data_IF_483324973662
#
_entry.id   IF_483324973662
#
_cell.length_a   1.000
_cell.length_b   1.000
_cell.length_c   1.000
_cell.angle_alpha   90.00
_cell.angle_beta   90.00
_cell.angle_gamma   90.00
#
_symmetry.space_group_name_H-M   'P 1'
#
loop_
_entity.id
_entity.type
_entity.pdbx_description
1 polymer ?
#
# COMPACT_ATOMS: atom_id res chain seq x y z
N UNK A 1 -52.24 32.73 -60.54
CA UNK A 1 -53.03 31.95 -61.68
C UNK A 1 -53.28 30.48 -60.94
N UNK A 2 -54.20 30.04 -60.67
CA UNK A 2 -55.31 29.68 -61.25
C UNK A 2 -54.94 28.20 -61.62
N UNK A 3 -55.66 26.99 -61.02
CA UNK A 3 -56.94 26.87 -60.65
C UNK A 3 -57.11 25.22 -59.82
N UNK A 4 -57.98 24.69 -58.79
CA UNK A 4 -58.89 24.25 -58.28
C UNK A 4 -59.06 22.73 -59.37
N UNK A 5 -59.17 21.80 -59.31
CA UNK A 5 -60.76 21.57 -58.32
C UNK A 5 -60.72 19.94 -57.51
N UNK A 6 -61.47 19.64 -56.59
CA UNK A 6 -62.27 18.87 -56.20
C UNK A 6 -62.89 17.55 -56.78
N UNK A 7 -62.92 16.41 -56.28
CA UNK A 7 -64.03 15.92 -55.84
C UNK A 7 -63.93 14.05 -55.20
N UNK A 8 -64.08 13.84 -54.40
CA UNK A 8 -65.50 12.43 -54.05
C UNK A 8 -65.50 11.51 -54.79
N UNK A 9 -65.55 10.62 -53.82
CA UNK A 9 -66.59 9.84 -53.68
C UNK A 9 -66.38 8.22 -53.14
N UNK A 10 -66.61 7.98 -52.01
CA UNK A 10 -67.28 7.20 -51.51
C UNK A 10 -67.54 5.36 -52.20
N UNK A 11 -67.09 4.71 -51.00
CA UNK A 11 -67.50 3.55 -50.86
C UNK A 11 -67.33 2.62 -49.89
N UNK A 12 -67.79 2.51 -48.41
CA UNK A 12 -67.61 1.05 -47.94
C UNK A 12 -68.17 -0.59 -48.46
N UNK A 13 -67.85 -1.22 -48.51
CA UNK A 13 -68.51 -2.02 -47.29
C UNK A 13 -67.45 -3.25 -46.44
N UNK A 14 -67.76 -4.25 -45.19
CA UNK A 14 -67.96 -5.04 -45.17
C UNK A 14 -66.64 -5.78 -44.06
N UNK A 15 -67.09 -5.52 -42.83
CA UNK A 15 -66.15 -6.03 -41.92
C UNK A 15 -66.41 -7.82 -41.87
N UNK A 16 -64.82 -8.37 -41.59
CA UNK A 16 -64.74 -9.34 -41.49
C UNK A 16 -63.98 -10.20 -40.07
N UNK A 17 -64.30 -9.81 -39.38
CA UNK A 17 -63.59 -10.15 -37.89
C UNK A 17 -63.22 -11.11 -37.76
N UNK A 18 -61.44 -10.93 -38.09
CA UNK A 18 -60.68 -12.09 -37.72
C UNK A 18 -60.73 -12.19 -35.90
N UNK A 19 -60.67 -13.06 -35.49
CA UNK A 19 -60.35 -13.51 -33.66
C UNK A 19 -58.92 -13.92 -33.70
N UNK A 20 -58.19 -13.31 -33.35
CA UNK A 20 -56.73 -13.22 -33.36
C UNK A 20 -56.88 -13.90 -31.66
N UNK A 21 -56.13 -15.64 -31.59
CA UNK A 21 -56.15 -15.70 -30.12
C UNK A 21 -55.05 -15.13 -29.90
N UNK A 22 -55.05 -13.94 -28.20
CA UNK A 22 -53.66 -14.25 -27.75
C UNK A 22 -53.45 -15.28 -27.13
N UNK A 23 -52.41 -15.73 -27.54
CA UNK A 23 -51.42 -16.66 -26.62
C UNK A 23 -50.67 -15.49 -25.83
N UNK A 24 -50.82 -15.60 -24.50
CA UNK A 24 -49.93 -14.83 -23.27
C UNK A 24 -48.95 -15.92 -22.68
N UNK A 25 -47.72 -15.05 -23.34
CA UNK A 25 -46.40 -15.86 -23.12
C UNK A 25 -46.01 -15.21 -21.79
N UNK A 26 -46.56 -16.13 -20.40
CA UNK A 26 -45.74 -15.25 -19.59
C UNK A 26 -43.78 -15.48 -19.27
N UNK A 27 -43.77 -14.78 -19.51
CA UNK A 27 -42.44 -14.29 -19.51
C UNK A 27 -41.74 -14.25 -18.07
N UNK A 28 -40.73 -15.78 -17.09
CA UNK A 28 -40.62 -15.44 -16.05
C UNK A 28 -39.48 -14.54 -16.22
N UNK A 29 -39.40 -13.71 -16.05
CA UNK A 29 -38.44 -13.02 -15.69
C UNK A 29 -37.46 -13.10 -14.33
N UNK A 30 -36.93 -13.97 -13.94
CA UNK A 30 -36.07 -14.37 -13.04
C UNK A 30 -34.90 -12.96 -13.04
N UNK A 31 -35.66 -12.50 -12.05
CA UNK A 31 -34.63 -11.35 -11.50
C UNK A 31 -33.28 -12.04 -10.90
N UNK A 32 -32.44 -11.69 -11.16
CA UNK A 32 -31.12 -12.18 -10.60
C UNK A 32 -31.57 -10.17 -9.75
N UNK A 33 -31.28 -10.78 -8.15
CA UNK A 33 -30.94 -9.37 -7.55
C UNK A 33 -29.35 -9.36 -8.16
N UNK A 34 -29.20 -8.39 -8.54
CA UNK A 34 -27.88 -7.66 -8.64
C UNK A 34 -27.30 -6.95 -7.20
N UNK A 35 -27.43 -7.52 -6.44
CA UNK A 35 -26.25 -7.48 -5.41
C UNK A 35 -25.39 -6.14 -5.63
N UNK A 36 -25.79 -4.61 -5.51
CA UNK A 36 -24.56 -3.95 -5.40
C UNK A 36 -23.40 -4.40 -4.01
N UNK A 37 -22.31 -4.63 -5.35
CA UNK A 37 -21.38 -4.89 -4.55
C UNK A 37 -21.23 -3.31 -3.22
N UNK A 38 -21.39 -3.93 -1.77
CA UNK A 38 -21.00 -2.87 -1.05
C UNK A 38 -19.64 -2.59 -0.82
N UNK A 39 -19.87 -0.77 -0.13
CA UNK A 39 -18.21 -0.21 0.02
C UNK A 39 -17.37 -1.74 0.80
N UNK A 40 -17.23 -2.68 0.72
CA UNK A 40 -16.30 -3.60 1.73
C UNK A 40 -14.98 -3.22 1.96
N UNK A 41 -14.66 -3.74 3.33
CA UNK A 41 -12.84 -3.57 2.78
C UNK A 41 -12.28 -4.16 1.87
N UNK A 42 -11.08 -4.01 1.28
CA UNK A 42 -10.35 -4.56 0.14
C UNK A 42 -9.49 -5.88 0.93
N UNK A 43 -9.07 -5.39 2.26
CA UNK A 43 -8.42 -6.25 3.31
C UNK A 43 -9.75 -6.72 4.05
N UNK A 44 -9.89 -7.98 4.62
CA UNK A 44 -10.99 -8.27 5.35
C UNK A 44 -10.98 -7.74 6.82
N UNK A 45 -11.62 -6.80 7.92
CA UNK A 45 -11.76 -6.70 9.02
C UNK A 45 -10.76 -5.62 9.12
N UNK A 46 -10.10 -5.38 7.92
CA UNK A 46 -9.17 -3.75 8.38
C UNK A 46 -9.56 -2.78 8.42
N UNK A 47 -9.64 -1.42 9.16
CA UNK A 47 -10.68 -0.54 9.51
C UNK A 47 -9.22 0.89 8.82
N UNK A 48 -8.79 0.80 7.79
CA UNK A 48 -7.79 1.56 7.59
C UNK A 48 -7.97 3.04 6.62
N UNK A 49 -7.42 3.70 6.51
CA UNK A 49 -7.42 5.63 5.15
C UNK A 49 -7.58 4.65 3.79
N UNK A 50 -8.68 4.28 2.90
CA UNK A 50 -9.19 4.39 2.01
C UNK A 50 -9.29 2.68 1.49
N UNK A 51 -9.41 1.68 2.90
CA UNK A 51 -9.47 0.39 2.89
C UNK A 51 -10.97 -0.22 2.36
N UNK A 52 -11.93 0.96 1.78
CA UNK A 52 -13.01 0.15 1.09
C UNK A 52 -12.81 0.64 -0.37
N UNK A 53 -11.59 0.82 -1.26
CA UNK A 53 -10.68 0.96 -2.23
C UNK A 53 -11.92 0.30 -3.58
N UNK A 54 -12.31 0.46 -4.47
CA UNK A 54 -12.52 -0.36 -5.49
C UNK A 54 -11.78 -1.40 -6.13
N UNK A 55 -10.58 -1.27 -6.31
CA UNK A 55 -9.42 -1.61 -6.72
C UNK A 55 -9.91 -2.28 -8.15
N UNK A 56 -9.24 -3.34 -8.15
CA UNK A 56 -9.31 -4.25 -9.52
C UNK A 56 -10.94 -5.02 -9.38
N UNK A 57 -11.96 -4.79 -8.44
CA UNK A 57 -13.21 -5.47 -7.97
C UNK A 57 -14.07 -5.69 -9.55
N UNK A 58 -14.82 -6.31 -9.79
CA UNK A 58 -15.65 -6.76 -10.82
C UNK A 58 -14.83 -6.90 -12.41
N UNK A 59 -13.41 -6.22 -12.64
CA UNK A 59 -13.01 -6.36 -13.45
C UNK A 59 -12.06 -7.84 -14.38
N UNK A 60 -11.59 -6.77 -15.34
CA UNK A 60 -10.43 -8.27 -16.45
C UNK A 60 -9.62 -8.59 -15.13
N UNK A 61 -9.55 -10.49 -15.12
CA UNK A 61 -8.28 -10.82 -14.93
C UNK A 61 -7.09 -10.78 -15.41
N UNK A 62 -6.03 -10.25 -15.01
CA UNK A 62 -4.97 -10.31 -16.52
C UNK A 62 -4.11 -11.46 -15.60
N UNK A 63 -3.26 -12.43 -17.03
CA UNK A 63 -2.63 -13.07 -16.00
C UNK A 63 -0.79 -12.78 -16.43
N UNK A 64 0.02 -12.77 -15.72
CA UNK A 64 1.44 -12.85 -15.74
C UNK A 64 1.85 -13.86 -15.77
N UNK A 65 2.58 -13.80 -16.82
CA UNK A 65 2.82 -14.80 -17.56
C UNK A 65 4.81 -15.36 -17.65
N UNK A 66 4.86 -14.12 -17.54
CA UNK A 66 6.53 -13.87 -17.96
C UNK A 66 7.15 -13.00 -17.00
N UNK A 67 8.50 -12.75 -16.72
CA UNK A 67 9.20 -11.88 -15.89
C UNK A 67 9.78 -10.69 -16.89
N UNK A 68 9.70 -10.61 -18.38
CA UNK A 68 10.05 -9.24 -19.09
C UNK A 68 9.05 -8.52 -18.52
N UNK A 69 10.46 -6.76 -18.82
CA UNK A 69 10.22 -6.08 -18.15
C UNK A 69 8.59 -5.29 -18.99
N UNK A 70 8.69 -5.57 -20.29
CA UNK A 70 7.10 -5.13 -21.27
C UNK A 70 7.15 -6.02 -21.63
N UNK A 71 6.08 -5.73 -22.83
CA UNK A 71 5.70 -6.54 -23.89
C UNK A 71 4.12 -7.25 -23.45
N UNK A 72 3.51 -8.69 -24.32
CA UNK A 72 2.35 -9.32 -23.45
C UNK A 72 3.03 -10.25 -22.77
N UNK A 73 2.10 -10.78 -22.00
CA UNK A 73 2.14 -11.70 -20.91
C UNK A 73 2.99 -11.00 -19.47
N UNK A 74 3.43 -9.88 -19.67
CA UNK A 74 4.31 -9.33 -18.55
C UNK A 74 3.69 -8.04 -17.16
N UNK A 75 3.82 -7.92 -16.61
CA UNK A 75 3.42 -6.94 -15.27
C UNK A 75 2.85 -5.92 -15.49
N UNK A 76 3.67 -5.12 -16.45
CA UNK A 76 3.71 -4.20 -17.41
C UNK A 76 2.12 -3.60 -18.55
N UNK A 77 2.03 -5.07 -19.06
CA UNK A 77 1.21 -4.86 -19.61
C UNK A 77 -0.54 -5.22 -18.90
N UNK A 78 -0.04 -5.42 -17.71
CA UNK A 78 -1.62 -5.57 -17.09
C UNK A 78 -1.86 -3.95 -16.45
N UNK A 79 -0.54 -3.65 -16.03
CA UNK A 79 -0.63 -2.32 -15.43
C UNK A 79 -0.84 -0.99 -16.46
N UNK A 80 -0.57 -1.83 -17.66
CA UNK A 80 -0.94 -0.41 -18.64
C UNK A 80 -2.39 -0.49 -18.96
N UNK A 81 -2.53 -1.60 -19.25
CA UNK A 81 -4.38 -2.01 -19.25
C UNK A 81 -5.97 -0.84 -18.63
N UNK A 82 -6.35 -0.56 -19.32
CA UNK A 82 -7.38 0.19 -18.84
C UNK A 82 -8.71 -0.44 -18.30
N UNK A 83 -9.42 0.24 -17.72
CA UNK A 83 -10.44 -0.50 -16.74
C UNK A 83 -9.87 -0.97 -15.57
N UNK A 84 -11.22 -1.56 -15.23
CA UNK A 84 -11.49 -2.44 -13.53
C UNK A 84 -10.01 -3.69 -14.21
N UNK A 85 -8.87 -3.95 -13.30
CA UNK A 85 -8.51 -4.96 -13.21
C UNK A 85 -7.52 -5.58 -12.20
N UNK A 86 -7.41 -6.89 -12.46
CA UNK A 86 -6.46 -7.84 -11.42
C UNK A 86 -5.37 -8.18 -11.78
N UNK A 87 -4.26 -8.09 -11.71
CA UNK A 87 -2.86 -8.77 -12.15
C UNK A 87 -2.86 -9.97 -11.14
N UNK A 88 -2.71 -11.14 -11.84
CA UNK A 88 -2.54 -12.30 -10.93
C UNK A 88 -1.30 -12.95 -11.31
N UNK A 89 -0.43 -13.64 -10.97
CA UNK A 89 0.59 -14.10 -11.83
C UNK A 89 1.09 -15.88 -11.48
N UNK A 90 0.93 -16.04 -12.36
CA UNK A 90 1.38 -17.62 -13.01
C UNK A 90 3.36 -17.38 -13.11
N UNK A 91 4.07 -16.91 -12.29
CA UNK A 91 4.99 -16.79 -12.26
C UNK A 91 5.97 -16.55 -11.21
N UNK A 92 6.98 -16.76 -10.73
CA UNK A 92 7.54 -16.22 -9.72
C UNK A 92 9.30 -15.40 -10.62
N UNK A 93 9.31 -14.57 -9.90
CA UNK A 93 11.38 -14.40 -9.76
C UNK A 93 11.73 -12.86 -10.13
N UNK A 94 12.57 -12.74 -10.59
CA UNK A 94 12.96 -11.41 -10.80
C UNK A 94 12.57 -10.27 -12.16
N UNK A 95 11.65 -9.16 -11.92
CA UNK A 95 11.18 -8.26 -13.05
C UNK A 95 12.53 -7.37 -13.18
N UNK A 96 12.88 -7.62 -14.14
CA UNK A 96 14.22 -6.19 -14.35
C UNK A 96 13.69 -4.68 -15.16
N UNK A 97 13.40 -3.84 -13.75
CA UNK A 97 12.71 -2.81 -14.47
C UNK A 97 14.09 -1.60 -15.20
N UNK A 98 14.09 -0.94 -16.20
CA UNK A 98 14.88 0.30 -16.60
C UNK A 98 14.20 1.77 -16.39
N UNK A 99 13.13 1.53 -15.02
CA UNK A 99 12.85 2.80 -14.43
C UNK A 99 11.39 2.65 -13.73
N UNK A 100 10.80 3.42 -13.15
CA UNK A 100 9.70 2.77 -12.26
C UNK A 100 8.67 1.92 -13.14
N UNK A 101 7.52 1.23 -12.21
CA UNK A 101 6.29 0.75 -12.45
C UNK A 101 5.31 1.67 -12.32
N UNK A 102 5.19 2.23 -13.11
CA UNK A 102 3.86 3.53 -12.91
C UNK A 102 2.61 3.09 -13.51
N UNK A 103 1.92 3.18 -12.42
CA UNK A 103 0.56 2.80 -12.37
C UNK A 103 0.04 4.31 -12.64
N UNK A 104 -0.35 4.53 -14.02
CA UNK A 104 -1.22 5.69 -14.75
C UNK A 104 -2.54 5.27 -14.59
N UNK A 105 -3.06 4.03 -14.94
CA UNK A 105 -4.95 3.61 -15.13
C UNK A 105 -5.71 3.24 -14.00
N UNK A 106 -6.75 3.83 -13.30
CA UNK A 106 -7.26 4.00 -12.19
C UNK A 106 -8.02 2.20 -12.12
N UNK A 107 -8.42 1.94 -10.74
CA UNK A 107 -9.29 0.75 -10.55
C UNK A 107 -8.58 -0.77 -10.72
N UNK A 108 -7.17 -0.83 -9.94
CA UNK A 108 -6.03 -1.90 -10.16
C UNK A 108 -5.91 -2.35 -9.02
N UNK A 109 -5.80 -3.82 -8.92
CA UNK A 109 -5.55 -4.82 -7.94
C UNK A 109 -3.93 -5.42 -8.32
N UNK A 110 -3.21 -5.02 -7.41
CA UNK A 110 -1.97 -6.34 -8.58
C UNK A 110 -1.54 -7.28 -7.22
N UNK A 111 -2.10 -8.70 -7.71
CA UNK A 111 -2.06 -9.78 -6.71
C UNK A 111 -1.01 -10.46 -5.84
N UNK A 112 0.22 -9.81 -5.81
CA UNK A 112 1.09 -10.61 -5.59
C UNK A 112 1.65 -12.37 -5.31
N UNK A 113 0.29 -12.30 -4.20
CA UNK A 113 0.02 -13.43 -3.58
C UNK A 113 -0.10 -14.28 -4.03
N UNK A 114 -0.37 -14.61 -5.75
CA UNK A 114 -1.15 -15.40 -6.30
C UNK A 114 0.46 -15.92 -7.15
N UNK A 115 1.71 -15.11 -6.89
CA UNK A 115 2.63 -15.65 -7.93
C UNK A 115 3.28 -17.03 -7.04
N UNK A 116 3.56 -18.31 -7.34
CA UNK A 116 4.55 -19.24 -6.52
C UNK A 116 5.34 -19.02 -5.60
N UNK A 117 5.97 -19.31 -4.99
CA UNK A 117 7.19 -19.20 -4.25
C UNK A 117 8.09 -19.11 -5.25
N UNK A 118 9.44 -18.39 -5.04
CA UNK A 118 9.64 -17.25 -3.60
C UNK A 118 8.86 -15.67 -3.90
N UNK A 119 7.56 -15.62 -5.00
CA UNK A 119 7.07 -14.32 -5.46
C UNK A 119 7.48 -13.52 -6.47
N UNK A 120 7.70 -12.61 -6.57
CA UNK A 120 7.92 -11.47 -7.53
C UNK A 120 8.43 -10.32 -6.79
N UNK A 121 9.60 -10.18 -7.46
CA UNK A 121 10.92 -8.92 -6.96
C UNK A 121 11.19 -8.02 -8.26
N UNK A 122 10.68 -6.99 -7.90
CA UNK A 122 11.06 -5.64 -9.03
C UNK A 122 12.33 -5.22 -8.48
N UNK A 123 12.77 -5.10 -9.60
CA UNK A 123 14.49 -4.52 -9.75
C UNK A 123 15.03 -3.70 -10.78
N UNK A 124 15.49 -2.23 -10.12
CA UNK A 124 16.03 -1.40 -11.06
C UNK A 124 15.20 0.04 -11.36
N UNK A 125 13.77 -0.04 -10.81
CA UNK A 125 12.95 0.97 -10.41
C UNK A 125 11.97 0.72 -9.55
N UNK A 126 11.47 1.74 -8.79
CA UNK A 126 10.06 1.13 -7.82
C UNK A 126 8.79 1.24 -8.40
N UNK A 127 7.95 0.99 -7.43
CA UNK A 127 6.27 1.15 -7.38
C UNK A 127 6.52 2.75 -7.72
N UNK A 128 5.73 3.01 -8.93
CA UNK A 128 5.19 4.55 -8.61
C UNK A 128 3.91 4.82 -8.88
N UNK A 129 2.67 4.99 -8.20
CA UNK A 129 1.18 5.45 -8.21
C UNK A 129 0.95 6.68 -8.47
N UNK A 130 0.26 6.95 -9.38
CA UNK A 130 0.18 8.02 -9.82
C UNK A 130 -1.59 7.81 -10.39
N UNK A 131 -2.12 7.53 -9.95
CA UNK A 131 -3.84 7.07 -10.57
C UNK A 131 -4.45 6.62 -8.95
N UNK A 132 -5.69 6.87 -8.77
CA UNK A 132 -6.65 5.94 -7.67
C UNK A 132 -7.36 4.92 -7.83
N UNK A 133 -7.90 4.54 -6.76
CA UNK A 133 -8.65 2.80 -6.50
C UNK A 133 -7.21 2.37 -7.05
N UNK A 134 -7.10 1.67 -5.73
CA UNK A 134 -5.51 0.86 -6.34
C UNK A 134 -5.19 -0.20 -4.89
N UNK A 135 -4.74 -1.20 -5.31
CA UNK A 135 -4.49 -1.93 -4.11
C UNK A 135 -3.47 -2.79 -4.82
N UNK A 136 -2.30 -3.13 -4.03
CA UNK A 136 -1.03 -3.52 -4.12
C UNK A 136 -0.97 -4.36 -3.21
N UNK A 137 -0.62 -5.87 -3.19
CA UNK A 137 -0.19 -6.73 -2.01
C UNK A 137 1.17 -7.67 -2.74
N UNK A 138 2.06 -8.25 -1.69
CA UNK A 138 2.73 -9.18 -1.77
C UNK A 138 3.68 -8.95 -2.80
N UNK A 139 4.38 -7.70 -3.08
CA UNK A 139 5.30 -7.39 -4.20
C UNK A 139 7.09 -7.19 -3.23
N UNK A 140 8.22 -7.70 -3.65
CA UNK A 140 9.17 -7.33 -3.03
C UNK A 140 9.62 -6.48 -4.58
N UNK A 141 10.28 -5.06 -3.75
CA UNK A 141 10.57 -3.75 -4.46
C UNK A 141 12.05 -3.61 -3.94
N UNK A 142 12.56 -3.58 -4.94
CA UNK A 142 14.07 -3.25 -4.41
C UNK A 142 14.78 -2.86 -6.09
N UNK A 143 14.92 -1.55 -6.01
CA UNK A 143 15.47 -0.79 -7.29
C UNK A 143 16.64 -0.71 -7.39
N UNK A 144 17.40 -1.06 -6.05
CA UNK A 144 19.30 -1.16 -6.27
C UNK A 144 19.70 0.08 -6.95
N UNK A 145 21.34 -0.29 -7.35
CA UNK A 145 21.90 0.69 -7.29
C UNK A 145 22.37 0.77 -8.82
N UNK A 146 21.93 -0.07 -9.73
CA UNK A 146 21.99 -0.63 -10.86
C UNK A 146 21.87 0.62 -12.27
N UNK A 147 23.32 0.57 -13.10
CA UNK A 147 23.28 1.58 -13.81
C UNK A 147 21.89 1.66 -15.14
N UNK A 148 21.26 1.08 -14.96
CA UNK A 148 20.32 1.21 -15.92
C UNK A 148 18.54 1.12 -15.17
N UNK A 149 18.86 1.94 -14.63
CA UNK A 149 17.28 1.96 -13.89
C UNK A 149 17.10 2.80 -13.81
N UNK A 150 16.01 3.55 -12.70
CA UNK A 150 15.57 5.04 -12.47
C UNK A 150 16.58 5.68 -12.16
N UNK A 151 16.71 6.96 -12.94
CA UNK A 151 17.46 8.08 -11.88
C UNK A 151 17.80 8.42 -10.57
N UNK A 152 18.97 8.57 -10.02
CA UNK A 152 19.30 7.94 -8.78
C UNK A 152 18.58 8.96 -7.56
N UNK A 153 18.36 10.40 -8.19
CA UNK A 153 17.99 11.45 -7.30
C UNK A 153 16.50 11.09 -7.23
N UNK A 154 15.63 10.37 -7.09
CA UNK A 154 14.29 9.97 -6.98
C UNK A 154 14.19 7.96 -7.13
N UNK A 155 14.83 7.86 -6.68
CA UNK A 155 14.99 6.42 -6.94
C UNK A 155 14.62 5.33 -5.77
N UNK A 156 12.70 5.96 -5.39
CA UNK A 156 12.12 5.44 -4.46
C UNK A 156 12.03 4.02 -4.36
N UNK A 157 11.65 3.27 -3.33
CA UNK A 157 11.04 2.11 -3.46
C UNK A 157 9.15 1.57 -3.75
N UNK A 158 8.90 2.66 -2.58
CA UNK A 158 7.79 3.18 -3.04
C UNK A 158 7.31 4.17 -3.04
N UNK A 159 6.98 5.19 -4.38
CA UNK A 159 6.36 6.34 -4.61
C UNK A 159 4.49 6.96 -4.81
N UNK A 160 3.99 7.23 -4.32
CA UNK A 160 2.65 7.61 -4.38
C UNK A 160 2.57 9.00 -4.63
N UNK A 161 2.22 10.07 -6.09
CA UNK A 161 2.15 11.19 -6.60
C UNK A 161 1.36 11.37 -7.31
N UNK A 162 0.14 12.60 -7.12
CA UNK A 162 -1.09 12.58 -8.18
C UNK A 162 -0.78 14.00 -8.51
N UNK A 163 -1.21 14.35 -9.52
CA UNK A 163 -0.57 15.70 -10.35
C UNK A 163 -1.17 16.47 -9.24
N UNK A 164 -0.30 17.76 -9.67
CA UNK A 164 -0.63 18.97 -8.44
C UNK A 164 -2.21 19.72 -8.75
N UNK A 165 -3.14 19.43 -9.44
CA UNK A 165 -4.04 19.90 -9.78
C UNK A 165 -5.40 19.07 -9.25
N UNK A 166 -4.96 17.69 -9.39
CA UNK A 166 -6.27 16.42 -8.84
C UNK A 166 -5.46 15.63 -7.93
N UNK A 167 -6.00 15.23 -6.50
CA UNK A 167 -5.32 14.27 -5.81
C UNK A 167 -6.13 12.81 -6.20
N UNK A 168 -4.93 12.08 -6.05
CA UNK A 168 -4.91 10.71 -6.20
C UNK A 168 -5.81 9.87 -5.10
N UNK A 169 -6.35 9.31 -5.08
CA UNK A 169 -7.24 8.81 -3.76
C UNK A 169 -7.73 6.93 -3.67
N UNK A 170 -7.76 6.33 -2.57
CA UNK A 170 -8.22 5.62 -2.21
C UNK A 170 -7.06 4.54 -2.46
N UNK A 171 -5.79 4.21 -2.13
CA UNK A 171 -4.74 3.61 -2.19
C UNK A 171 -4.38 2.75 -1.26
N UNK A 172 -4.40 1.03 -1.66
CA UNK A 172 -3.71 0.66 -0.64
C UNK A 172 -2.40 -0.15 -1.06
N UNK A 173 -1.61 -0.19 0.50
CA UNK A 173 -0.41 -1.32 -0.28
C UNK A 173 0.04 -1.62 1.11
N UNK A 174 -0.08 -2.91 0.94
CA UNK A 174 0.16 -3.63 1.89
C UNK A 174 1.07 -5.19 1.59
N UNK A 175 1.26 -5.52 2.70
CA UNK A 175 2.81 -7.16 3.05
C UNK A 175 3.12 -6.78 1.39
N UNK A 176 3.78 -5.54 1.37
CA UNK A 176 4.95 -5.81 0.57
C UNK A 176 6.40 -5.18 1.31
N UNK A 177 7.46 -5.74 0.43
CA UNK A 177 8.35 -5.31 1.21
C UNK A 177 9.50 -4.00 0.05
N UNK A 178 10.05 -3.32 0.37
CA UNK A 178 11.17 -2.09 -0.19
C UNK A 178 12.32 -2.14 0.77
N UNK A 179 13.35 -2.49 -0.02
CA UNK A 179 14.82 -2.31 0.42
C UNK A 179 14.99 -1.93 -0.81
N UNK A 180 16.80 -1.27 -0.48
CA UNK A 180 17.63 -0.93 -1.42
C UNK A 180 17.32 0.67 -2.56
N UNK A 181 16.60 0.83 -1.94
CA UNK A 181 16.07 2.66 -2.56
C UNK A 181 18.04 3.62 -2.79
N UNK A 182 17.83 4.55 -2.81
CA UNK A 182 19.02 5.39 -2.79
C UNK A 182 18.45 6.63 -2.80
N UNK A 183 16.79 7.00 -2.83
CA UNK A 183 16.70 8.12 -1.84
C UNK A 183 15.52 7.87 -1.05
N UNK A 184 14.43 7.70 -1.03
CA UNK A 184 13.56 6.95 0.35
C UNK A 184 13.09 5.70 -0.06
N UNK A 185 13.02 4.85 1.01
CA UNK A 185 12.69 3.65 0.98
C UNK A 185 11.06 3.55 0.27
N UNK A 186 9.58 4.90 1.00
CA UNK A 186 8.96 5.01 0.34
C UNK A 186 8.76 6.90 0.40
N UNK A 187 7.94 6.87 -0.67
CA UNK A 187 7.69 8.47 -0.17
C UNK A 187 5.82 8.39 -1.04
N UNK A 188 5.26 9.40 -0.20
CA UNK A 188 3.58 9.60 -0.74
C UNK A 188 3.71 11.37 -0.83
N UNK A 189 4.39 11.97 -1.73
CA UNK A 189 4.71 13.23 -1.79
C UNK A 189 3.49 13.53 -2.96
N UNK A 190 2.78 14.67 -2.66
CA UNK A 190 1.72 15.71 -3.05
C UNK A 190 0.79 14.98 -3.60
N UNK A 191 -0.54 15.76 -3.55
CA UNK A 191 -1.85 15.75 -4.04
C UNK A 191 -2.26 14.05 -3.90
N UNK A 192 -2.33 13.30 -2.92
CA UNK A 192 -3.13 12.30 -2.42
C UNK A 192 -3.65 12.79 -1.28
N UNK A 193 -5.00 11.61 -1.02
CA UNK A 193 -5.93 11.42 -0.14
C UNK A 193 -6.19 9.81 -0.11
N UNK A 194 -6.34 9.55 1.60
CA UNK A 194 -7.12 8.46 2.06
C UNK A 194 -6.22 7.43 1.51
N UNK A 195 -4.95 7.14 1.90
CA UNK A 195 -4.12 6.10 1.92
C UNK A 195 -3.68 5.02 3.07
N UNK A 196 -3.57 3.55 2.50
CA UNK A 196 -3.06 2.82 3.53
C UNK A 196 -1.46 1.98 3.11
N UNK A 197 -0.91 2.38 3.74
CA UNK A 197 0.53 1.51 4.02
C UNK A 197 0.18 1.01 5.31
N UNK A 198 0.23 -0.82 5.16
CA UNK A 198 -0.04 -1.61 6.07
C UNK A 198 0.74 -2.90 6.42
N UNK A 199 1.30 -3.20 7.27
CA UNK A 199 2.10 -4.52 6.85
C UNK A 199 3.18 -4.73 5.62
N UNK A 200 4.37 -3.47 5.97
CA UNK A 200 5.14 -3.97 5.26
C UNK A 200 6.37 -3.91 5.82
N UNK A 201 7.37 -4.02 4.93
CA UNK A 201 8.67 -3.82 5.23
C UNK A 201 9.67 -2.73 4.58
N UNK A 202 10.00 -1.97 5.17
CA UNK A 202 10.96 -0.74 4.91
C UNK A 202 12.21 -0.83 5.42
N UNK A 203 13.07 -1.41 4.77
CA UNK A 203 14.56 -1.76 5.79
C UNK A 203 15.76 -1.76 4.27
N UNK A 204 17.04 -1.72 4.93
CA UNK A 204 18.46 -1.63 4.18
C UNK A 204 18.41 -0.50 2.79
N UNK A 205 17.87 1.07 3.52
CA UNK A 205 18.00 1.80 2.09
C UNK A 205 19.55 1.78 1.82
N UNK A 206 20.19 2.67 0.76
CA UNK A 206 21.51 2.43 0.07
C UNK A 206 21.61 3.70 0.54
N UNK A 207 23.25 3.78 1.90
CA UNK A 207 23.29 5.08 2.45
C UNK A 207 24.11 5.97 1.75
N UNK A 208 25.11 5.09 1.67
CA UNK A 208 26.42 5.79 0.47
C UNK A 208 26.80 5.34 -0.57
N UNK A 209 25.42 5.83 -1.54
CA UNK A 209 25.38 5.68 -2.51
C UNK A 209 25.51 6.30 -3.93
N UNK A 210 24.63 6.14 -5.30
CA UNK A 210 24.64 7.23 -6.37
C UNK A 210 23.56 8.38 -5.81
N UNK A 211 22.88 8.65 -5.34
CA UNK A 211 22.62 10.17 -4.97
C UNK A 211 22.85 11.23 -5.41
N UNK A 212 22.99 12.07 -5.76
CA UNK A 212 23.25 13.41 -6.15
C UNK A 212 24.03 14.51 -5.03
N UNK A 213 22.75 14.48 -4.03
CA UNK A 213 23.30 14.84 -2.47
C UNK A 213 24.17 14.30 -1.53
N UNK A 214 24.75 13.03 -1.84
CA UNK A 214 25.94 12.37 -1.26
C UNK A 214 24.58 11.81 -0.21
N UNK A 215 25.16 10.97 1.02
CA UNK A 215 24.82 10.07 1.72
C UNK A 215 22.93 10.28 2.08
N UNK A 216 22.81 9.23 1.72
CA UNK A 216 20.74 9.39 1.93
C UNK A 216 20.27 8.40 3.08
N UNK A 217 20.12 7.17 2.30
CA UNK A 217 19.50 6.18 2.60
C UNK A 217 18.08 6.38 4.11
N UNK A 218 16.99 6.97 3.42
CA UNK A 218 16.26 7.53 3.87
C UNK A 218 14.74 6.47 4.15
N UNK A 219 14.02 6.60 5.11
CA UNK A 219 13.02 5.94 5.41
C UNK A 219 11.77 6.34 4.27
N UNK A 220 10.60 6.57 5.54
CA UNK A 220 9.33 6.71 4.34
C UNK A 220 8.72 8.34 4.71
N UNK A 221 8.61 9.15 3.33
CA UNK A 221 7.99 10.33 4.03
C UNK A 221 6.46 10.56 3.74
N UNK A 222 5.62 11.23 4.41
CA UNK A 222 4.40 11.72 3.95
C UNK A 222 4.29 13.38 3.51
N UNK A 223 4.64 13.61 2.22
CA UNK A 223 4.55 15.33 2.05
C UNK A 223 3.59 16.20 2.03
N UNK A 224 3.85 17.56 1.95
CA UNK A 224 2.95 18.28 2.01
C UNK A 224 1.53 18.46 1.26
N UNK A 225 0.36 17.65 1.91
CA UNK A 225 -0.63 17.34 1.63
C UNK A 225 -1.65 17.36 2.21
N UNK A 226 -2.86 17.27 1.61
CA UNK A 226 -4.44 18.16 2.35
C UNK A 226 -4.71 16.47 2.81
N UNK A 227 -4.21 15.51 2.76
CA UNK A 227 -4.50 13.89 2.49
C UNK A 227 -4.58 13.47 4.13
N UNK A 228 -4.80 12.29 3.90
CA UNK A 228 -5.35 11.11 5.27
C UNK A 228 -4.63 10.05 5.21
N UNK A 229 -4.00 9.74 5.76
CA UNK A 229 -2.93 8.30 5.29
C UNK A 229 -2.88 7.75 7.25
N UNK A 230 -3.40 6.32 6.66
CA UNK A 230 -3.06 5.18 7.86
C UNK A 230 -1.24 4.19 7.55
N UNK A 231 -0.71 4.43 8.74
CA UNK A 231 0.95 4.26 7.81
C UNK A 231 0.53 2.92 9.45
N UNK A 232 0.56 1.79 9.31
CA UNK A 232 0.44 1.01 10.52
C UNK A 232 0.59 -0.55 10.30
N UNK A 233 1.31 -1.60 11.45
CA UNK A 233 1.90 -2.89 11.38
C UNK A 233 3.14 -2.72 10.60
N UNK A 234 4.05 -1.62 10.33
CA UNK A 234 5.46 -1.55 9.27
C UNK A 234 6.11 -2.07 9.90
N UNK A 235 7.18 -2.82 9.15
CA UNK A 235 8.53 -2.82 9.96
C UNK A 235 9.43 -1.61 9.55
N UNK A 236 9.94 -0.83 10.34
CA UNK A 236 10.97 0.49 9.62
C UNK A 236 12.61 -0.51 10.13
N UNK A 237 13.35 -0.41 9.43
CA UNK A 237 14.70 -0.53 9.82
C UNK A 237 15.77 -0.11 9.30
N UNK A 238 16.83 0.49 9.73
CA UNK A 238 18.18 0.58 9.37
C UNK A 238 17.81 2.32 8.50
N UNK A 239 17.25 2.99 8.96
CA UNK A 239 17.10 3.80 7.98
C UNK A 239 17.04 5.29 8.41
N UNK A 240 18.11 6.39 8.24
CA UNK A 240 18.46 7.35 8.51
C UNK A 240 18.28 8.16 9.22
N UNK A 241 16.85 9.05 8.59
CA UNK A 241 15.82 9.85 9.32
C UNK A 241 14.67 9.00 8.54
N UNK A 242 13.20 10.04 8.47
CA UNK A 242 11.92 9.57 8.05
C UNK A 242 11.90 8.72 8.41
N UNK A 243 11.34 7.97 10.03
CA UNK A 243 10.88 6.59 10.27
C UNK A 243 9.26 6.60 10.70
N UNK A 244 8.51 7.10 10.40
CA UNK A 244 8.29 7.94 9.14
C UNK A 244 8.47 9.53 9.59
N UNK A 245 8.83 10.22 8.62
CA UNK A 245 8.24 11.40 8.60
C UNK A 245 6.92 12.27 7.79
N UNK A 246 5.98 12.85 8.67
CA UNK A 246 4.93 12.79 8.64
C UNK A 246 4.80 14.58 8.21
N UNK A 247 4.52 14.91 7.62
CA UNK A 247 3.86 16.31 6.55
C UNK A 247 3.19 16.45 6.47
N UNK A 248 1.98 15.61 6.02
CA UNK A 248 0.24 15.62 5.99
C UNK A 248 -0.47 16.04 6.61
N UNK A 249 -1.46 16.82 6.54
CA UNK A 249 -2.76 17.69 7.17
C UNK A 249 -3.22 16.05 8.12
N UNK A 250 -3.30 14.88 7.72
CA UNK A 250 -3.93 14.09 8.63
C UNK A 250 -3.32 12.47 8.74
N UNK A 251 -2.44 12.37 10.08
CA UNK A 251 -1.54 10.98 9.67
C UNK A 251 -2.18 10.10 10.83
N UNK A 252 -2.17 8.99 11.13
CA UNK A 252 -2.16 7.54 11.76
C UNK A 252 -0.96 7.12 11.77
N UNK A 253 -0.15 6.52 12.71
CA UNK A 253 0.94 5.91 12.63
C UNK A 253 0.64 5.09 14.01
N UNK A 254 0.38 4.23 14.01
CA UNK A 254 0.07 2.76 14.99
C UNK A 254 0.31 1.68 14.66
N UNK A 255 0.91 0.69 15.73
CA UNK A 255 1.50 -0.20 15.77
C UNK A 255 3.07 -1.25 14.80
N UNK A 256 3.73 -0.09 14.44
CA UNK A 256 5.15 0.18 13.70
C UNK A 256 5.68 -0.64 14.70
N UNK A 257 6.90 -1.36 14.24
CA UNK A 257 8.34 -1.37 14.62
C UNK A 257 9.02 -0.40 14.03
N UNK A 258 10.09 0.17 14.71
CA UNK A 258 11.03 1.35 13.93
C UNK A 258 11.86 0.90 14.66
N UNK A 259 13.29 0.04 13.77
CA UNK A 259 14.50 -0.04 14.34
C UNK A 259 15.38 0.26 13.66
N UNK A 260 16.87 0.70 14.94
CA UNK A 260 18.15 0.62 14.47
C UNK A 260 18.28 2.22 13.36
N UNK A 261 17.60 3.69 13.88
CA UNK A 261 17.66 4.53 12.77
C UNK A 261 18.64 5.23 13.24
N UNK A 262 19.50 6.23 12.18
CA UNK A 262 20.81 7.03 12.70
C UNK A 262 20.88 7.97 13.35
N UNK A 263 19.52 8.98 12.71
CA UNK A 263 19.87 10.14 13.43
C UNK A 263 18.41 10.56 14.08
N UNK A 264 16.93 9.80 13.14
CA UNK A 264 15.77 10.47 13.61
C UNK A 264 14.88 9.17 13.44
N UNK A 265 13.89 9.12 14.84
CA UNK A 265 12.79 8.04 14.75
C UNK A 265 11.75 9.03 13.93
N UNK A 266 10.44 8.83 14.42
CA UNK A 266 9.57 9.37 13.84
C UNK A 266 9.13 11.29 14.00
N UNK A 267 9.49 11.94 12.50
CA UNK A 267 9.30 13.37 12.68
C UNK A 267 8.14 13.56 12.27
N UNK A 268 7.34 14.75 12.75
CA UNK A 268 6.39 15.66 12.44
C UNK A 268 6.89 17.46 12.21
N UNK A 269 6.21 17.24 11.20
CA UNK A 269 6.41 18.65 10.09
C UNK A 269 5.46 19.24 9.47
N UNK A 270 5.37 20.17 8.93
CA UNK A 270 4.49 21.09 8.45
C UNK A 270 4.83 22.02 7.33
N UNK A 271 4.55 22.10 6.18
CA UNK A 271 4.70 23.37 5.35
C UNK A 271 3.69 24.86 5.36
N UNK A 272 3.34 24.96 6.51
CA UNK A 272 2.28 25.93 6.65
C UNK A 272 1.38 25.69 7.32
N UNK A 273 0.53 23.94 6.42
CA UNK A 273 -0.87 23.10 6.96
C UNK A 273 -1.15 23.12 8.15
N UNK A 274 -1.94 23.43 9.16
CA UNK A 274 -2.47 22.63 10.29
C UNK A 274 -2.60 21.27 10.21
N UNK A 275 -2.07 21.08 11.12
CA UNK A 275 -1.45 19.25 11.01
C UNK A 275 -2.08 18.81 12.45
N UNK A 276 -2.99 17.29 11.99
CA UNK A 276 -3.63 16.44 13.03
C UNK A 276 -3.00 14.69 13.02
N UNK A 277 -1.84 14.82 13.67
CA UNK A 277 -1.16 13.34 13.70
C UNK A 277 -1.95 12.37 15.32
N UNK A 278 -1.73 11.17 14.76
CA UNK A 278 -2.36 10.59 15.83
C UNK A 278 -0.78 9.21 16.15
N UNK A 279 -0.54 9.34 16.80
CA UNK A 279 0.82 8.16 16.85
C UNK A 279 0.73 7.06 18.39
N UNK A 280 0.23 6.19 18.08
CA UNK A 280 -0.28 5.59 19.03
C UNK A 280 0.53 3.51 18.87
N UNK A 281 0.34 3.01 19.98
CA UNK A 281 0.98 1.68 19.98
C UNK A 281 2.41 1.09 19.21
N UNK A 282 3.02 2.30 19.02
CA UNK A 282 4.23 1.86 17.96
C UNK A 282 5.53 1.47 18.83
N UNK A 283 6.38 0.42 18.35
CA UNK A 283 7.90 0.08 19.06
C UNK A 283 8.97 1.01 18.75
N UNK A 284 9.66 1.44 19.11
CA UNK A 284 10.83 2.37 18.62
C UNK A 284 11.74 1.72 19.71
N UNK A 285 12.78 0.63 18.60
CA UNK A 285 14.27 0.17 19.16
C UNK A 285 15.41 0.66 18.66
N UNK A 286 16.48 1.28 19.68
CA UNK A 286 17.36 1.61 19.25
C UNK A 286 18.54 0.63 18.64
N UNK A 287 19.30 0.20 18.02
CA UNK A 287 20.17 -0.58 17.52
C UNK A 287 21.50 0.12 16.78
N UNK A 288 22.32 -0.89 16.93
CA UNK A 288 24.01 -0.37 16.50
C UNK A 288 24.18 0.67 15.72
N UNK A 289 23.39 1.49 15.01
CA UNK A 289 23.31 2.47 14.06
C UNK A 289 22.74 3.40 14.92
N UNK A 290 22.05 3.87 15.77
CA UNK A 290 20.99 4.66 16.33
C UNK A 290 22.29 5.37 17.76
N UNK A 291 22.62 6.49 16.81
CA UNK A 291 23.55 7.22 17.57
C UNK A 291 22.99 8.63 18.44
N UNK A 292 22.11 8.98 17.74
CA UNK A 292 20.94 9.76 18.20
C UNK A 292 21.26 9.74 19.80
N UNK A 293 21.19 10.92 20.20
CA UNK A 293 20.07 11.10 21.67
C UNK A 293 19.35 11.96 21.44
N UNK A 294 18.58 12.82 20.49
CA UNK A 294 17.19 13.21 20.45
C UNK A 294 16.36 11.54 20.88
N UNK A 295 14.85 12.93 21.26
CA UNK A 295 13.80 11.58 21.33
C UNK A 295 12.85 10.96 20.43
N UNK A 296 12.69 9.52 20.60
CA UNK A 296 12.34 8.69 19.51
C UNK A 296 11.19 9.09 18.70
N UNK A 297 9.98 10.31 19.16
CA UNK A 297 9.39 11.07 18.51
C UNK A 297 9.66 12.40 18.54
N UNK A 298 9.62 13.31 17.06
CA UNK A 298 10.27 14.40 17.00
C UNK A 298 9.12 15.36 16.90
N UNK A 299 8.93 16.66 16.90
CA UNK A 299 8.34 17.68 16.38
C UNK A 299 9.38 18.44 16.12
N UNK A 300 9.32 19.50 14.60
CA UNK A 300 10.33 20.17 14.17
C UNK A 300 9.85 21.10 14.90
N UNK A 301 11.51 22.18 15.06
CA UNK A 301 11.13 23.66 15.93
C UNK A 301 11.94 24.74 14.89
N UNK A 302 12.35 24.39 13.75
CA UNK A 302 12.56 25.10 12.25
C UNK A 302 11.50 25.98 11.38
N UNK A 303 11.85 26.25 10.38
CA UNK A 303 10.74 27.09 9.60
C UNK A 303 9.62 26.03 9.04
N UNK A 304 10.15 24.67 9.36
CA UNK A 304 8.76 23.56 9.14
C UNK A 304 8.09 23.26 9.57
N UNK A 305 8.55 24.19 11.42
CA UNK A 305 7.42 23.84 12.39
C UNK A 305 6.04 23.99 11.76
N UNK A 306 4.45 22.89 12.64
CA UNK A 306 3.71 22.84 12.64
C UNK A 306 3.37 23.88 13.06
N UNK A 307 2.49 24.67 12.66
CA UNK A 307 1.28 25.83 13.00
C UNK A 307 0.82 25.55 13.93
N UNK A 308 0.47 27.08 14.84
CA UNK A 308 -0.65 27.20 15.59
C UNK A 308 -1.71 26.24 15.43
N UNK A 309 -2.71 25.79 16.20
CA UNK A 309 -3.69 24.79 15.96
C UNK A 309 -3.71 23.29 15.31
N UNK A 310 -2.29 23.06 15.25
CA UNK A 310 -1.85 21.58 14.63
C UNK A 310 -1.85 21.08 16.42
N UNK A 311 -2.27 19.36 16.06
CA UNK A 311 -2.63 18.86 17.09
C UNK A 311 -1.71 17.18 17.24
N UNK A 312 -1.38 16.90 18.09
CA UNK A 312 -0.42 15.48 18.43
C UNK A 312 -1.07 14.85 19.32
N UNK A 313 -1.94 13.48 18.94
CA UNK A 313 -2.33 12.23 20.17
C UNK A 313 -1.39 11.48 20.19
N UNK A 314 -0.15 12.07 21.43
CA UNK A 314 0.50 10.56 21.83
C UNK A 314 -0.33 9.50 22.54
N UNK A 315 -0.31 8.46 22.89
CA UNK A 315 -0.22 6.85 23.29
C UNK A 315 0.19 6.12 23.27
N UNK A 316 0.15 4.65 24.49
CA UNK A 316 0.83 3.65 24.29
C UNK A 316 2.15 3.18 23.14
N UNK A 317 3.04 4.44 22.98
CA UNK A 317 4.44 3.95 22.37
C UNK A 317 5.11 3.94 23.23
N UNK A 318 6.17 2.39 23.02
CA UNK A 318 7.36 2.16 23.32
C UNK A 318 8.36 2.55 23.28
N UNK A 319 9.42 3.13 24.00
CA UNK A 319 10.97 3.28 23.36
C UNK A 319 11.63 3.65 25.00
N UNK A 320 12.96 3.55 24.61
CA UNK A 320 13.82 4.04 25.10
C UNK A 320 13.62 5.39 26.20
N UNK A 321 12.96 5.20 27.74
CA UNK A 321 13.01 6.81 28.23
C UNK A 321 11.35 6.54 28.21
N UNK A 322 10.41 5.50 28.07
CA UNK A 322 9.14 5.28 28.12
C UNK A 322 8.74 5.40 29.59
N UNK A 323 7.71 6.07 30.14
CA UNK A 323 7.11 6.27 31.48
C UNK A 323 5.55 6.17 31.46
N UNK A 324 4.91 6.30 32.23
CA UNK A 324 3.39 6.36 32.40
C UNK A 324 3.07 7.92 31.61
N UNK A 325 3.98 9.06 31.65
CA UNK A 325 3.43 9.75 30.59
C UNK A 325 3.78 9.47 29.01
N UNK A 326 2.95 9.46 28.33
CA UNK A 326 3.39 8.87 26.88
C UNK A 326 4.19 9.95 26.12
N UNK A 327 4.23 11.20 27.02
CA UNK A 327 4.83 12.30 26.40
C UNK A 327 6.42 12.32 26.45
N UNK A 328 6.55 11.32 27.70
CA UNK A 328 8.28 10.98 27.63
C UNK A 328 8.87 11.12 26.89
N UNK A 329 8.55 10.84 25.86
CA UNK A 329 9.62 10.14 24.60
C UNK A 329 9.25 11.18 23.40
N UNK A 330 8.66 12.07 24.14
CA UNK A 330 8.61 12.98 22.60
C UNK A 330 9.19 14.56 22.43
N UNK A 331 9.83 14.74 21.81
CA UNK A 331 11.21 16.24 21.79
C UNK A 331 11.39 17.11 20.71
N UNK A 332 11.64 17.81 20.51
CA UNK A 332 11.76 18.49 19.32
C UNK A 332 13.55 18.48 18.94
N UNK A 333 13.09 18.61 17.46
CA UNK A 333 14.75 18.73 16.51
C UNK A 333 14.39 20.18 16.08
N UNK A 334 15.68 20.56 15.23
CA UNK A 334 16.34 21.66 14.67
C UNK A 334 16.16 22.99 15.55
N UNK A 335 15.62 22.66 17.09
CA UNK A 335 15.77 24.13 18.08
C UNK A 335 14.66 23.46 19.24
N UNK A 336 14.27 24.42 19.67
CA UNK A 336 13.27 23.91 20.91
C UNK A 336 12.09 24.65 20.57
N UNK A 337 11.08 24.32 20.89
CA UNK A 337 9.83 24.86 21.35
C UNK A 337 8.70 24.24 22.28
N UNK A 338 7.72 25.25 22.53
CA UNK A 338 7.04 24.26 23.70
C UNK A 338 5.76 23.57 22.90
N UNK A 339 5.87 22.53 23.41
CA UNK A 339 4.94 21.34 22.95
C UNK A 339 3.13 21.05 23.43
N UNK A 340 3.13 22.19 24.76
CA UNK A 340 1.88 21.91 24.89
C UNK A 340 1.15 22.19 24.32
N UNK A 341 0.82 23.38 23.68
CA UNK A 341 -0.20 23.44 22.42
C UNK A 341 -0.43 22.55 21.62
N UNK A 342 0.74 21.92 21.42
CA UNK A 342 0.14 20.13 20.55
C UNK A 342 -0.62 19.51 21.18
N UNK A 343 -0.53 19.18 22.29
CA UNK A 343 -0.67 17.88 22.82
C UNK A 343 -2.51 17.84 22.86
N UNK A 344 -2.67 16.46 22.34
CA UNK A 344 -4.18 15.75 21.95
C UNK A 344 -4.52 14.77 23.14
N UNK A 345 -6.01 15.37 24.23
CA UNK A 345 -6.19 14.62 24.82
C UNK A 345 -7.10 12.81 24.16
N UNK A 346 -7.43 13.13 22.88
CA UNK A 346 -7.51 11.98 22.48
C UNK A 346 -7.39 12.38 20.96
N UNK A 347 -7.19 11.33 19.74
CA UNK A 347 -7.32 11.25 18.80
C UNK A 347 -7.96 12.07 17.29
N UNK A 348 -7.92 13.18 17.57
CA UNK A 348 -8.76 14.16 16.30
C UNK A 348 -8.62 13.34 14.62
N UNK A 349 -7.95 12.37 14.41
CA UNK A 349 -8.02 11.50 13.19
C UNK A 349 -7.71 9.99 13.84
N UNK A 350 -9.60 9.15 13.55
CA UNK A 350 -9.02 7.69 14.00
C UNK A 350 -9.91 7.22 12.95
N UNK A 351 -9.10 5.92 12.45
CA UNK A 351 -9.88 5.48 11.23
C UNK A 351 -11.03 4.43 12.03
N UNK A 352 -12.42 4.89 11.65
CA UNK A 352 -13.95 4.75 12.50
C UNK A 352 -13.50 2.94 12.51
N UNK A 353 -13.49 2.35 13.52
CA UNK A 353 -13.98 0.81 14.03
C UNK A 353 -12.06 0.27 13.99
N UNK A 354 -10.98 0.96 14.04
CA UNK A 354 -9.82 0.56 13.92
C UNK A 354 -9.34 0.48 15.71
N UNK A 355 -8.75 -0.58 15.85
CA UNK A 355 -8.26 -1.36 17.17
C UNK A 355 -6.79 -1.48 17.13
N UNK A 356 -6.13 -0.83 18.22
CA UNK A 356 -4.67 -0.83 18.78
C UNK A 356 -4.56 -2.17 19.25
N UNK A 357 -3.22 -2.89 18.74
CA UNK A 357 -2.45 -3.55 20.20
C UNK A 357 -1.59 -3.30 20.97
N UNK A 358 -1.11 -3.71 22.23
CA UNK A 358 -0.88 -2.89 23.08
C UNK A 358 0.63 -3.41 22.75
N UNK A 359 1.21 -1.69 22.85
CA UNK A 359 2.82 -2.17 22.45
C UNK A 359 3.54 -2.77 23.56
N UNK A 360 3.23 -2.86 24.71
CA UNK A 360 3.70 -3.55 25.67
C UNK A 360 3.82 -5.28 25.77
N UNK A 361 4.82 -5.87 26.05
CA UNK A 361 5.04 -7.35 26.44
C UNK A 361 5.03 -7.66 25.18
N UNK A 362 5.96 -6.74 24.14
CA UNK A 362 6.15 -7.44 22.96
C UNK A 362 4.84 -7.53 22.09
N UNK A 363 3.94 -7.28 22.11
CA UNK A 363 2.84 -7.70 21.29
C UNK A 363 2.71 -7.08 19.97
N UNK A 364 3.09 -5.78 19.61
CA UNK A 364 2.91 -5.02 18.61
C UNK A 364 4.58 -5.91 17.90
N UNK A 365 5.74 -6.17 18.61
CA UNK A 365 7.12 -6.46 17.73
C UNK A 365 6.93 -8.00 17.53
N UNK A 366 5.97 -8.70 18.16
CA UNK A 366 6.12 -9.96 18.12
C UNK A 366 5.49 -10.24 16.52
N UNK A 367 4.02 -9.36 16.82
CA UNK A 367 2.67 -9.28 15.33
C UNK A 367 3.83 -8.99 14.23
N UNK A 368 4.68 -7.83 14.43
CA UNK A 368 5.47 -7.00 13.18
C UNK A 368 6.23 -8.04 12.40
N UNK A 369 6.90 -8.63 13.18
CA UNK A 369 8.00 -9.19 13.03
C UNK A 369 7.95 -10.62 12.18
N UNK A 370 6.08 -11.31 12.58
CA UNK A 370 5.87 -12.36 11.63
C UNK A 370 5.30 -12.41 10.97
N UNK A 371 4.38 -11.38 10.70
CA UNK A 371 3.42 -10.89 9.62
C UNK A 371 3.61 -9.28 8.52
N UNK A 372 4.61 -8.79 8.84
CA UNK A 372 4.83 -7.66 8.03
C UNK A 372 6.20 -8.15 6.57
N UNK A 373 5.41 -7.43 5.45
CA UNK A 373 6.57 -7.49 4.38
C UNK A 373 5.98 -8.84 3.24
N UNK A 374 6.44 -9.21 2.20
CA UNK A 374 5.81 -9.65 0.78
C UNK A 374 5.33 -10.64 1.33
N UNK A 375 6.00 -11.77 2.07
CA UNK A 375 5.97 -13.40 2.22
C UNK A 375 6.18 -13.68 3.17
N UNK A 376 5.52 -13.45 4.29
CA UNK A 376 6.16 -13.79 5.78
C UNK A 376 5.77 -14.91 6.41
N UNK A 377 5.37 -16.09 5.32
CA UNK A 377 5.46 -17.62 5.18
C UNK A 377 6.42 -18.32 4.65
N UNK A 378 7.11 -17.44 3.90
CA UNK A 378 8.30 -18.00 3.08
C UNK A 378 9.45 -16.89 2.70
N UNK A 379 9.68 -15.94 3.90
CA UNK A 379 10.37 -15.15 2.99
C UNK A 379 11.91 -15.12 2.56
N UNK A 380 12.57 -14.33 1.43
CA UNK A 380 13.36 -14.34 1.25
C UNK A 380 14.35 -13.95 1.96
N UNK A 381 15.68 -13.90 1.59
CA UNK A 381 17.18 -14.18 2.52
C UNK A 381 17.30 -12.70 2.48
N UNK A 382 16.65 -11.15 1.99
CA UNK A 382 16.32 -9.72 2.63
C UNK A 382 15.65 -10.09 3.83
N UNK A 383 14.41 -10.32 3.06
CA UNK A 383 13.46 -10.13 4.57
C UNK A 383 13.65 -10.73 6.01
N UNK A 384 14.33 -11.75 5.38
CA UNK A 384 14.86 -13.11 6.71
C UNK A 384 15.81 -12.07 7.50
N UNK A 385 16.89 -12.20 6.96
CA UNK A 385 18.12 -11.18 7.49
C UNK A 385 17.20 -9.88 8.19
N UNK A 386 16.91 -9.11 7.94
CA UNK A 386 16.13 -7.95 8.04
C UNK A 386 15.15 -7.95 9.46
N UNK A 387 14.26 -9.13 9.70
CA UNK A 387 13.30 -9.28 10.90
C UNK A 387 14.42 -10.49 11.84
N UNK A 388 15.63 -11.45 11.70
CA UNK A 388 16.90 -11.55 12.13
C UNK A 388 17.82 -10.23 12.77
N UNK A 389 17.64 -9.27 12.39
CA UNK A 389 18.53 -8.01 12.81
C UNK A 389 17.72 -7.37 13.96
N UNK A 390 16.64 -7.40 13.73
CA UNK A 390 15.71 -7.00 14.48
C UNK A 390 15.73 -7.85 16.00
N UNK A 391 15.69 -9.08 16.04
CA UNK A 391 15.36 -9.90 16.75
C UNK A 391 16.82 -10.06 17.87
N UNK A 392 17.82 -9.82 16.79
CA UNK A 392 19.21 -10.23 17.88
C UNK A 392 19.91 -8.74 18.04
N UNK A 393 19.14 -7.72 17.83
CA UNK A 393 19.72 -6.08 18.06
C UNK A 393 21.43 -5.83 17.36
N UNK A 394 20.69 -6.49 15.66
CA UNK A 394 21.95 -6.55 14.80
C UNK A 394 21.90 -5.27 13.56
N UNK A 395 22.75 -5.31 12.87
CA UNK A 395 22.47 -4.66 11.27
C UNK A 395 22.98 -3.71 11.12
N UNK A 396 23.58 -2.90 10.07
CA UNK A 396 24.30 -1.69 9.89
C UNK A 396 23.97 -1.26 8.54
N UNK A 397 24.85 -0.14 8.22
CA UNK A 397 24.62 0.48 7.04
C UNK A 397 24.66 -0.74 5.92
N UNK A 398 24.55 0.21 4.29
CA UNK A 398 24.39 -0.36 3.35
C UNK A 398 24.97 0.87 2.76
N UNK A 399 26.78 0.62 2.46
CA UNK A 399 27.18 1.49 1.90
C UNK A 399 28.04 1.55 0.53
N UNK A 400 28.03 1.93 -0.09
CA UNK A 400 28.57 2.02 -1.46
C UNK A 400 29.87 2.27 -1.04
N UNK A 401 30.73 1.27 -1.13
CA UNK A 401 32.36 2.01 -1.28
C UNK A 401 32.74 2.14 -2.55
N UNK A 402 32.96 3.17 -3.19
CA UNK A 402 33.75 3.63 -4.63
C UNK A 402 33.03 4.80 -5.13
N UNK A 403 33.29 5.83 -5.85
CA UNK A 403 33.00 6.96 -6.33
C UNK A 403 33.34 6.66 -7.79
N UNK A 404 33.80 5.68 -7.73
CA UNK A 404 34.64 5.26 -9.17
C UNK A 404 33.37 4.24 -10.36
N UNK A 405 32.19 3.93 -9.56
CA UNK A 405 31.47 3.26 -10.40
C UNK A 405 31.20 1.86 -10.07
N UNK A 406 32.26 1.60 -9.79
CA UNK A 406 32.46 0.36 -10.09
C UNK A 406 32.36 -1.18 -9.03
N UNK A 407 31.77 -0.50 -7.65
CA UNK A 407 31.62 -1.56 -6.48
C UNK A 407 30.00 -1.08 -6.55
N UNK A 408 29.16 -2.24 -6.26
CA UNK A 408 27.63 -1.91 -6.24
C UNK A 408 26.86 -2.23 -4.83
N UNK A 409 26.44 -1.48 -4.32
CA UNK A 409 25.92 -1.31 -2.74
C UNK A 409 25.18 -2.63 -2.20
N UNK A 410 24.33 -3.24 -3.04
CA UNK A 410 24.08 -4.48 -3.16
C UNK A 410 24.91 -5.73 -2.83
N UNK A 411 25.86 -5.39 -3.42
CA UNK A 411 27.20 -6.81 -3.20
C UNK A 411 27.36 -6.80 -1.63
N UNK A 412 27.43 -5.62 -1.01
CA UNK A 412 27.85 -5.63 0.16
C UNK A 412 26.89 -5.85 1.42
N UNK A 413 25.85 -5.96 0.34
CA UNK A 413 24.09 -6.73 1.77
C UNK A 413 24.41 -8.11 1.29
N UNK A 414 25.12 -8.51 0.54
CA UNK A 414 24.89 -9.81 0.27
C UNK A 414 25.17 -10.55 -1.28
N UNK A 415 24.53 -9.22 -2.28
CA UNK A 415 24.06 -9.06 -3.27
C UNK A 415 22.51 -9.78 -3.58
N UNK A 416 21.96 -9.39 -5.10
CA UNK A 416 20.82 -10.08 -5.30
C UNK A 416 20.63 -11.15 -4.27
N UNK A 417 19.11 -11.18 -3.84
CA UNK A 417 18.66 -12.66 -3.94
C UNK A 417 18.14 -13.69 -4.94
N UNK A 418 18.66 -15.13 -5.06
CA UNK A 418 18.42 -15.73 -6.40
C UNK A 418 16.75 -15.56 -6.03
N UNK A 419 15.67 -14.87 -6.85
CA UNK A 419 14.73 -15.58 -7.11
C UNK A 419 14.09 -16.78 -8.15
N UNK A 420 14.29 -17.95 -7.04
CA UNK A 420 13.37 -19.01 -8.50
C UNK A 420 12.21 -18.83 -9.49
N UNK A 421 12.51 -18.91 -10.74
CA UNK A 421 11.61 -18.68 -11.43
C UNK A 421 10.83 -19.93 -11.49
N UNK A 422 9.82 -20.23 -11.05
CA UNK A 422 8.62 -21.09 -10.91
C UNK A 422 7.64 -20.69 -11.67
N UNK A 423 6.89 -21.25 -12.14
CA UNK A 423 5.79 -21.51 -12.68
C UNK A 423 4.47 -22.53 -12.35
N UNK A 424 3.17 -21.91 -12.35
CA UNK A 424 2.30 -22.70 -11.84
C UNK A 424 0.84 -21.76 -12.53
N UNK A 425 0.11 -22.46 -13.77
CA UNK A 425 -1.20 -22.26 -14.21
C UNK A 425 -2.01 -21.53 -12.96
N UNK A 426 -2.99 -21.05 -12.82
CA UNK A 426 -3.38 -20.66 -11.98
C UNK A 426 -5.08 -21.23 -12.39
N UNK A 427 -5.97 -22.19 -11.48
CA UNK A 427 -7.16 -22.25 -11.56
C UNK A 427 -8.16 -21.26 -11.07
N UNK A 428 -8.61 -19.85 -11.46
CA UNK A 428 -9.62 -19.10 -11.34
C UNK A 428 -10.94 -20.16 -10.49
N UNK A 429 -11.47 -18.95 -9.73
CA UNK A 429 -12.90 -19.78 -8.98
C UNK A 429 -13.67 -19.47 -10.41
N UNK A 430 -15.03 -20.22 -10.18
CA UNK A 430 -16.21 -20.19 -11.76
C UNK A 430 -16.84 -18.47 -10.89
N UNK A 431 -17.09 -17.97 -12.22
CA UNK A 431 -17.89 -16.50 -12.16
C UNK A 431 -16.89 -15.71 -11.38
N UNK A 432 -15.76 -15.28 -11.81
CA UNK A 432 -14.59 -14.81 -10.83
C UNK A 432 -15.42 -13.37 -10.08
N UNK A 433 -16.08 -12.57 -10.66
CA UNK A 433 -16.92 -11.34 -10.45
C UNK A 433 -18.27 -11.10 -10.01
N UNK A 434 -18.94 -12.44 -9.93
CA UNK A 434 -20.27 -12.56 -8.73
C UNK A 434 -19.88 -12.00 -7.60
N UNK A 435 -21.35 -11.62 -6.86
CA UNK A 435 -20.74 -11.04 -5.81
C UNK A 435 -21.46 -12.13 -4.59
N UNK A 436 -20.70 -12.30 -3.85
CA UNK A 436 -21.42 -12.72 -2.56
C UNK A 436 -21.98 -12.12 -1.96
N UNK A 437 -23.23 -12.85 -1.20
CA UNK A 437 -23.73 -12.24 0.17
C UNK A 437 -23.07 -10.59 1.19
N UNK A 438 -21.90 -11.43 1.42
CA UNK A 438 -20.83 -11.22 2.14
C UNK A 438 -20.51 -9.56 1.50
N UNK A 439 -20.69 -9.38 -0.28
CA UNK A 439 -20.18 -8.44 -0.86
C UNK A 439 -19.02 -8.50 -1.19
N UNK A 440 -18.04 -9.34 -1.14
CA UNK A 440 -17.51 -9.77 -1.64
C UNK A 440 -16.81 -10.53 -2.78
N UNK A 441 -16.65 -10.19 -4.37
CA UNK A 441 -16.17 -11.43 -5.24
C UNK A 441 -15.42 -12.79 -5.00
N UNK A 442 -16.14 -13.88 -5.99
CA UNK A 442 -15.64 -14.84 -5.78
C UNK A 442 -14.43 -14.72 -5.74
N UNK A 443 -13.50 -13.68 -7.05
CA UNK A 443 -12.34 -13.53 -7.07
C UNK A 443 -11.80 -13.19 -5.65
N UNK A 444 -12.01 -12.25 -5.10
CA UNK A 444 -11.61 -11.21 -3.95
C UNK A 444 -11.73 -12.58 -2.86
N UNK A 445 -12.41 -13.72 -3.04
CA UNK A 445 -12.74 -14.65 -1.58
C UNK A 445 -11.37 -15.59 -1.76
N UNK A 446 -10.90 -15.68 -2.91
CA UNK A 446 -10.05 -16.38 -3.30
C UNK A 446 -8.86 -16.16 -3.19
N UNK A 447 -8.42 -14.24 -3.42
CA UNK A 447 -7.58 -13.56 -2.94
C UNK A 447 -7.04 -13.53 -1.66
N UNK A 448 -8.35 -14.04 -0.99
CA UNK A 448 -7.95 -13.49 0.22
C UNK A 448 -7.32 -14.68 1.08
N UNK A 449 -7.89 -16.05 0.84
CA UNK A 449 -7.16 -17.32 0.41
C UNK A 449 -5.68 -17.69 0.39
N UNK A 450 -5.45 -17.21 -0.89
CA UNK A 450 -4.03 -16.87 -1.37
C UNK A 450 -3.12 -16.23 -0.24
N UNK A 451 -3.46 -14.77 -0.18
CA UNK A 451 -3.06 -13.91 0.75
C UNK A 451 -2.65 -14.68 2.46
N UNK A 452 -3.90 -15.58 3.26
CA UNK A 452 -3.52 -16.17 4.20
C UNK A 452 -2.51 -17.24 4.17
N UNK A 453 -2.07 -18.22 3.01
CA UNK A 453 -1.24 -18.82 2.74
C UNK A 453 -0.08 -17.83 2.48
N UNK A 454 0.23 -17.15 1.97
CA UNK A 454 1.68 -16.78 2.27
C UNK A 454 2.27 -16.02 3.48
N UNK A 455 0.99 -15.48 4.14
CA UNK A 455 1.26 -14.71 5.44
C UNK A 455 1.15 -15.72 6.70
N UNK A 456 1.20 -17.06 6.26
CA UNK A 456 1.61 -18.12 7.44
C UNK A 456 -0.25 -17.82 8.27
N UNK A 457 -1.33 -17.17 8.14
CA UNK A 457 -2.59 -17.03 8.51
C UNK A 457 -3.27 -18.32 8.09
N UNK A 458 -4.03 -18.62 9.29
CA UNK A 458 -5.07 -19.63 8.88
C UNK A 458 -6.53 -18.91 7.98
N UNK A 459 -6.88 -19.97 7.31
CA UNK A 459 -7.98 -19.76 5.99
C UNK A 459 -9.13 -20.04 7.21
N UNK A 460 -9.80 -18.21 7.25
CA UNK A 460 -11.03 -18.12 7.80
C UNK A 460 -11.75 -19.45 7.00
N UNK A 461 -12.41 -20.30 7.68
CA UNK A 461 -13.63 -21.30 6.87
C UNK A 461 -14.59 -20.63 6.56
N UNK A 462 -14.98 -20.94 4.96
CA UNK A 462 -16.28 -20.01 4.92
C UNK A 462 -17.51 -20.19 5.83
N UNK A 463 -18.24 -18.99 6.47
CA UNK A 463 -19.07 -18.91 7.10
C UNK A 463 -19.94 -20.41 6.54
N UNK A 464 -20.18 -21.45 6.86
CA UNK A 464 -21.17 -22.04 6.27
C UNK A 464 -22.78 -21.34 6.78
N UNK A 465 -23.85 -21.24 5.42
CA UNK A 465 -24.86 -20.99 5.76
C UNK A 465 -25.50 -21.56 6.78
N UNK A 466 -25.63 -20.92 7.98
CA UNK A 466 -26.56 -22.04 9.06
C UNK A 466 -27.95 -22.28 8.69
N UNK A 467 -27.99 -23.32 8.21
CA UNK A 467 -29.33 -24.22 7.97
C UNK A 467 -30.49 -23.93 9.27
N UNK A 468 -31.27 -22.77 8.85
CA UNK A 468 -32.31 -22.91 10.02
C UNK A 468 -33.17 -24.32 9.64
N UNK A 469 -33.05 -25.04 10.63
CA UNK A 469 -33.49 -26.45 11.59
C UNK A 469 -35.19 -25.26 11.45
N UNK A 470 -36.03 -26.40 10.82
CA UNK A 470 -37.22 -26.06 11.16
C UNK A 470 -37.84 -26.66 11.98
#
# INVERSE_FOLDING_TARGET
>A
MIHHSSMTLSNRPAARAVRLSLIAAAAVASGAASFAAGAVSVIPGAKTSGITTPAGRGGAVIRVTNLNADGAGSLKACVDATGPRVCVFEVSGTIPLKGDLVLRNPKITIAGQTAPSPGIMLRGGGLNVRTSDVLVQHLHVRPGDDPGGEPPINRDGLKISGPPEAAIKNIVIDHCSFSWSIDELGSAWASWDNVSITNNIFAEPLHESLHPEGAHGYGVIFGPVKGNITFANNLISGAKSRNPLSNSTRTTIVNNVIYNWTNKGIELQSHGAVTTNSIVGNVLIKGPLTTSSEAPILVRADSTKPPAGSKVFVADNTADGSTSDPWAIVGTSFGTMNLSSYKAASPAIWPAGFTTMPSSDGVVLNHVLKFSGARPADRDSVDKRVVQNVRNGTGGSINCVAPNGTTRCNKNAGGWPTMAQNSRPLTLPADPNAVTEGGYTNLELWLHDMAADVEGRSRKAPSSPVLADR
#
